data_IF_052284359598
#
_entry.id   IF_052284359598
#
_cell.length_a   1.000
_cell.length_b   1.000
_cell.length_c   1.000
_cell.angle_alpha   90.00
_cell.angle_beta   90.00
_cell.angle_gamma   90.00
#
_symmetry.space_group_name_H-M   'P 1'
#
loop_
_entity.id
_entity.type
_entity.pdbx_description
1 polymer ?
#
# COMPACT_ATOMS: atom_id res chain seq x y z
N UNK A 1 20.46 -23.66 0.15
CA UNK A 1 20.87 -22.63 0.87
C UNK A 1 19.66 -21.17 0.96
N UNK A 2 18.39 -20.83 -0.22
CA UNK A 2 17.89 -20.20 0.34
C UNK A 2 16.44 -20.23 0.91
N UNK A 3 16.17 -21.84 1.43
CA UNK A 3 15.64 -22.41 2.58
C UNK A 3 15.73 -22.32 4.26
N UNK A 4 17.23 -21.83 4.43
CA UNK A 4 17.97 -22.06 5.68
C UNK A 4 18.15 -20.69 5.79
N UNK A 5 18.32 -19.73 4.78
CA UNK A 5 18.33 -18.01 4.84
C UNK A 5 16.41 -17.58 5.28
N UNK A 6 15.99 -18.46 4.35
CA UNK A 6 14.15 -17.95 5.01
C UNK A 6 13.49 -18.09 6.11
N UNK A 7 14.04 -19.34 6.60
CA UNK A 7 13.68 -19.60 8.24
C UNK A 7 14.17 -19.00 9.23
N UNK A 8 15.39 -18.67 8.84
CA UNK A 8 16.13 -17.39 9.92
C UNK A 8 15.81 -16.35 10.10
N UNK A 9 15.14 -15.75 9.30
CA UNK A 9 14.68 -14.19 8.42
C UNK A 9 13.06 -14.65 9.00
N UNK A 10 12.53 -15.45 8.56
CA UNK A 10 11.11 -15.53 9.40
C UNK A 10 11.18 -15.92 10.86
N UNK A 11 12.32 -17.10 11.65
CA UNK A 11 12.14 -16.97 13.00
C UNK A 11 12.40 -15.59 14.15
N UNK A 12 13.21 -14.78 13.02
CA UNK A 12 13.82 -13.39 13.51
C UNK A 12 12.61 -12.19 13.41
N UNK A 13 11.69 -12.80 12.48
CA UNK A 13 10.69 -11.40 11.92
C UNK A 13 9.77 -11.77 13.35
N UNK A 14 9.20 -13.32 13.67
CA UNK A 14 8.52 -13.88 14.54
C UNK A 14 8.92 -13.28 15.97
N UNK A 15 10.30 -12.98 16.47
CA UNK A 15 10.47 -12.88 17.43
C UNK A 15 10.54 -11.13 17.87
N UNK A 16 11.01 -10.63 16.36
CA UNK A 16 9.89 -9.00 16.43
C UNK A 16 9.14 -8.71 16.56
N UNK A 17 7.39 -9.82 15.66
CA UNK A 17 6.65 -9.57 16.10
C UNK A 17 5.78 -9.69 17.20
N UNK A 18 6.21 -10.19 17.89
CA UNK A 18 5.87 -10.75 19.35
C UNK A 18 5.85 -10.20 20.49
N UNK A 19 7.12 -9.28 20.18
CA UNK A 19 7.51 -8.12 21.45
C UNK A 19 7.01 -6.79 21.21
N UNK A 20 6.61 -6.50 20.26
CA UNK A 20 6.26 -5.26 19.51
C UNK A 20 4.96 -4.83 18.97
N UNK A 21 4.16 -5.42 19.65
CA UNK A 21 2.53 -5.42 18.49
C UNK A 21 2.55 -5.18 17.07
N UNK A 22 3.93 -5.33 16.30
CA UNK A 22 3.91 -5.49 15.07
C UNK A 22 3.50 -5.78 13.84
N UNK A 23 3.12 -6.85 14.29
CA UNK A 23 2.05 -7.32 13.30
C UNK A 23 0.99 -6.56 13.05
N UNK A 24 0.24 -6.01 14.09
CA UNK A 24 -0.50 -5.14 13.91
C UNK A 24 -0.36 -4.11 12.86
N UNK A 25 0.25 -3.04 13.18
CA UNK A 25 1.17 -2.71 12.12
C UNK A 25 1.58 -2.58 10.77
N UNK A 26 2.19 -3.67 10.85
CA UNK A 26 2.35 -5.00 9.14
C UNK A 26 1.19 -4.56 8.86
N UNK A 27 0.06 -4.94 8.79
CA UNK A 27 -1.28 -5.94 9.06
C UNK A 27 -1.96 -4.16 8.21
N UNK A 28 -2.14 -3.14 9.30
CA UNK A 28 -2.59 -1.48 9.12
C UNK A 28 -1.60 -1.02 7.80
N UNK A 29 -0.49 -0.95 7.83
CA UNK A 29 0.10 -0.19 6.72
C UNK A 29 0.01 -1.20 5.63
N UNK A 30 0.14 -2.45 5.57
CA UNK A 30 -0.10 -2.94 4.22
C UNK A 30 -1.55 -2.67 3.52
N UNK A 31 -2.13 -2.87 4.44
CA UNK A 31 -3.91 -2.51 4.17
C UNK A 31 -4.16 -1.28 3.64
N UNK A 32 -3.58 0.07 4.01
CA UNK A 32 -3.64 1.45 3.94
C UNK A 32 -3.07 1.70 2.36
N UNK A 33 -1.92 1.49 2.53
CA UNK A 33 -1.14 1.50 1.45
C UNK A 33 -1.22 0.93 -0.26
N UNK A 34 -1.76 -0.48 0.43
CA UNK A 34 -2.32 -1.19 -0.98
C UNK A 34 -3.72 -0.61 -1.28
N UNK A 35 -4.49 -0.29 -0.49
CA UNK A 35 -5.35 0.67 -1.09
C UNK A 35 -5.02 1.85 -2.16
N UNK A 36 -4.03 2.85 -1.38
CA UNK A 36 -3.58 3.67 -2.33
C UNK A 36 -3.10 4.06 -3.80
N UNK A 37 -2.07 2.50 -3.24
CA UNK A 37 -1.36 2.36 -4.57
C UNK A 37 -2.46 1.86 -5.61
N UNK A 38 -3.64 1.19 -5.38
CA UNK A 38 -4.58 0.85 -6.31
C UNK A 38 -4.98 1.87 -7.15
N UNK A 39 -5.60 2.78 -6.09
CA UNK A 39 -6.50 3.89 -6.55
C UNK A 39 -5.56 4.92 -7.16
N UNK A 40 -4.37 5.66 -6.46
CA UNK A 40 -3.55 5.95 -7.35
C UNK A 40 -3.36 5.88 -8.48
N UNK A 41 -3.26 4.76 -9.02
CA UNK A 41 -2.56 4.47 -9.90
C UNK A 41 -3.63 4.44 -11.49
N UNK A 42 -4.94 3.88 -10.64
CA UNK A 42 -6.36 3.86 -11.68
C UNK A 42 -6.95 5.44 -11.59
N UNK A 43 -6.65 6.39 -10.64
CA UNK A 43 -6.63 7.83 -10.94
C UNK A 43 -5.71 8.50 -12.08
N UNK A 44 -4.53 7.92 -12.43
CA UNK A 44 -3.83 8.11 -13.22
C UNK A 44 -4.06 7.81 -14.84
N UNK A 45 -4.88 6.33 -15.15
CA UNK A 45 -4.92 5.87 -15.85
C UNK A 45 -7.02 6.27 -16.39
N UNK A 46 -7.49 6.44 -15.26
CA UNK A 46 -8.48 7.22 -16.05
C UNK A 46 -8.06 8.85 -16.36
N UNK A 47 -7.40 9.73 -15.80
CA UNK A 47 -7.19 10.60 -16.18
C UNK A 47 -6.79 11.36 -17.20
N UNK A 48 -5.78 9.96 -17.40
CA UNK A 48 -5.28 10.23 -19.04
C UNK A 48 -6.30 9.79 -19.95
N UNK A 49 -7.22 8.92 -19.86
CA UNK A 49 -8.24 8.76 -20.59
C UNK A 49 -9.05 10.09 -20.58
N UNK A 50 -9.44 10.51 -19.64
CA UNK A 50 -10.37 11.87 -20.03
C UNK A 50 -10.08 13.39 -20.30
N UNK A 51 -8.61 12.76 -20.83
CA UNK A 51 -8.09 13.73 -21.46
C UNK A 51 -7.57 13.64 -23.11
N UNK A 52 -8.47 12.28 -23.33
CA UNK A 52 -8.84 11.68 -24.68
C UNK A 52 -7.52 10.64 -25.16
N UNK A 53 -6.57 11.08 -24.33
CA UNK A 53 -5.40 9.92 -24.76
C UNK A 53 -5.42 8.36 -24.48
N UNK A 54 -5.53 7.79 -25.43
CA UNK A 54 -5.66 5.87 -25.24
C UNK A 54 -4.22 5.39 -25.71
N UNK A 55 -3.27 6.30 -25.84
CA UNK A 55 -1.90 6.18 -25.98
C UNK A 55 -1.30 4.85 -24.95
N UNK A 56 -1.06 3.76 -24.67
CA UNK A 56 -0.44 2.68 -23.77
C UNK A 56 0.87 3.42 -23.32
N UNK A 57 1.44 4.13 -24.18
CA UNK A 57 2.68 4.40 -23.26
C UNK A 57 2.40 5.26 -22.64
N UNK A 58 1.59 6.42 -22.65
CA UNK A 58 1.77 7.45 -22.07
C UNK A 58 1.09 7.32 -20.54
N UNK A 59 0.15 5.83 -20.73
CA UNK A 59 -0.61 5.52 -19.12
C UNK A 59 0.67 4.15 -18.36
N UNK A 60 1.42 3.40 -19.04
CA UNK A 60 2.51 2.87 -19.09
C UNK A 60 3.40 3.95 -17.97
N UNK A 61 3.66 4.79 -18.58
CA UNK A 61 4.90 6.08 -18.42
C UNK A 61 4.28 6.33 -16.98
N UNK A 62 3.20 6.98 -16.95
CA UNK A 62 3.01 7.64 -15.63
C UNK A 62 2.20 6.84 -14.76
N UNK A 63 2.08 5.52 -14.86
CA UNK A 63 1.80 4.63 -13.59
C UNK A 63 2.82 4.24 -13.29
N UNK A 64 3.76 3.64 -14.24
CA UNK A 64 5.30 3.33 -13.74
C UNK A 64 5.63 4.79 -12.98
N UNK A 65 5.61 5.60 -13.03
CA UNK A 65 6.64 6.91 -12.71
C UNK A 65 5.75 7.23 -11.44
N UNK A 66 4.19 7.07 -11.26
CA UNK A 66 3.57 7.19 -9.61
C UNK A 66 4.22 5.96 -8.75
N UNK A 67 4.56 4.82 -9.39
CA UNK A 67 4.45 4.12 -8.43
C UNK A 67 6.26 3.34 -7.88
N UNK A 68 6.71 3.96 -8.55
CA UNK A 68 8.32 4.45 -8.41
C UNK A 68 8.33 6.03 -7.37
N UNK A 69 7.61 6.75 -7.65
CA UNK A 69 7.75 7.95 -6.65
C UNK A 69 6.95 7.28 -5.23
N UNK A 70 5.85 6.53 -5.52
CA UNK A 70 5.10 5.81 -4.15
C UNK A 70 6.40 4.98 -3.13
N UNK A 71 6.92 4.09 -4.01
CA UNK A 71 8.04 3.60 -3.76
C UNK A 71 9.26 4.39 -2.71
N UNK A 72 9.66 5.20 -3.69
CA UNK A 72 10.80 5.41 -3.20
C UNK A 72 10.71 6.70 -1.62
N UNK A 73 8.97 7.32 -1.81
CA UNK A 73 8.45 8.40 -1.04
C UNK A 73 7.95 7.79 0.48
N UNK A 74 7.05 6.48 -0.18
CA UNK A 74 6.57 5.57 1.07
C UNK A 74 7.66 5.13 1.62
N UNK A 75 8.64 4.50 1.54
CA UNK A 75 9.75 4.24 2.49
C UNK A 75 10.65 5.74 3.27
N UNK A 76 10.40 6.89 2.72
CA UNK A 76 11.01 7.65 3.09
C UNK A 76 10.02 8.29 4.57
N UNK A 77 8.71 8.48 3.66
CA UNK A 77 8.03 9.32 4.53
C UNK A 77 7.28 7.63 6.16
N UNK A 78 7.66 7.05 5.45
CA UNK A 78 6.97 5.71 6.56
C UNK A 78 7.97 5.73 7.82
N UNK A 79 9.39 5.75 7.00
CA UNK A 79 10.46 5.35 8.29
C UNK A 79 10.19 6.46 9.08
N UNK A 80 10.41 8.06 8.33
CA UNK A 80 10.61 8.89 9.42
C UNK A 80 9.32 8.96 10.37
N UNK A 81 8.29 9.04 9.84
CA UNK A 81 6.93 8.63 10.99
C UNK A 81 6.95 8.26 11.71
N UNK A 82 7.24 6.49 11.39
CA UNK A 82 7.21 5.44 12.29
C UNK A 82 8.59 5.73 13.15
N UNK A 83 9.96 6.27 12.81
CA UNK A 83 10.82 6.72 13.84
C UNK A 83 10.63 7.74 14.93
N UNK A 84 10.42 8.64 14.30
CA UNK A 84 9.44 9.83 15.53
C UNK A 84 9.08 8.94 16.59
N UNK A 85 7.25 7.97 16.12
CA UNK A 85 6.73 7.61 16.61
C UNK A 85 7.21 6.85 17.74
N UNK A 86 8.26 5.97 17.15
CA UNK A 86 8.63 5.01 18.31
C UNK A 86 10.13 5.58 18.93
N UNK A 87 10.54 6.72 18.28
CA UNK A 87 11.33 7.75 19.75
C UNK A 87 10.61 8.23 20.90
N UNK A 88 9.02 8.71 20.47
CA UNK A 88 8.33 8.72 21.62
C UNK A 88 7.97 8.07 22.47
N UNK A 89 7.56 6.58 22.31
CA UNK A 89 7.35 6.03 22.80
C UNK A 89 8.25 5.05 24.10
N UNK A 90 9.61 5.15 23.24
CA UNK A 90 10.60 5.00 24.18
C UNK A 90 11.03 6.08 25.62
N UNK A 91 10.64 7.59 25.09
CA UNK A 91 10.71 8.31 26.40
C UNK A 91 9.23 8.12 27.22
N UNK A 92 8.07 8.06 26.52
CA UNK A 92 7.01 7.41 27.77
C UNK A 92 7.32 6.92 28.80
N UNK A 93 8.18 5.56 28.03
CA UNK A 93 8.43 4.31 28.80
C UNK A 93 9.62 4.76 29.92
N UNK A 94 10.68 5.38 29.74
CA UNK A 94 11.78 6.04 30.41
C UNK A 94 11.45 6.62 31.49
N UNK A 95 10.19 7.81 31.26
CA UNK A 95 9.83 8.70 32.43
C UNK A 95 8.99 7.93 32.84
N UNK A 96 7.81 6.69 32.54
CA UNK A 96 7.78 6.27 33.60
C UNK A 96 7.93 5.20 34.41
N UNK A 97 9.87 4.46 34.07
CA UNK A 97 10.28 3.76 34.72
C UNK A 97 11.49 4.97 35.37
N UNK A 98 11.51 6.24 35.20
CA UNK A 98 12.48 7.35 35.65
C UNK A 98 13.68 6.87 35.25
N UNK A 99 14.26 5.86 34.35
CA UNK A 99 15.17 4.76 33.99
C UNK A 99 15.55 4.94 32.75
N UNK A 100 16.43 5.85 32.15
CA UNK A 100 17.33 5.23 30.79
C UNK A 100 17.20 4.07 30.35
N UNK A 101 16.73 3.18 29.15
CA UNK A 101 16.44 2.14 28.39
C UNK A 101 17.36 1.93 27.22
N UNK A 102 18.33 2.48 27.19
CA UNK A 102 19.28 3.15 26.59
C UNK A 102 20.33 1.38 26.57
N UNK A 103 20.45 0.91 24.71
CA UNK A 103 21.05 -0.48 24.81
C UNK A 103 20.42 -1.58 24.98
N UNK A 104 19.10 -1.19 25.70
CA UNK A 104 17.80 -2.63 25.32
C UNK A 104 17.88 -3.32 24.22
N UNK A 105 17.11 -4.35 24.42
CA UNK A 105 16.66 -4.89 23.30
C UNK A 105 15.40 -4.64 22.57
N UNK A 106 14.44 -3.46 23.87
CA UNK A 106 13.56 -2.87 23.28
C UNK A 106 13.29 -1.41 22.36
N UNK A 107 14.48 -0.84 22.36
CA UNK A 107 15.43 0.06 21.12
C UNK A 107 15.76 -0.46 20.35
N UNK A 108 15.94 -1.67 20.68
CA UNK A 108 16.92 -2.37 18.68
C UNK A 108 15.22 -3.11 18.00
N UNK A 109 14.47 -3.48 19.07
CA UNK A 109 13.10 -3.67 18.50
C UNK A 109 12.62 -2.56 17.98
N UNK A 110 11.86 -1.50 18.53
CA UNK A 110 11.51 -0.27 17.79
C UNK A 110 12.02 0.42 16.68
N UNK A 111 13.80 0.43 16.40
CA UNK A 111 13.78 0.90 15.13
C UNK A 111 14.19 -0.29 14.36
N UNK A 112 13.55 -1.74 14.18
CA UNK A 112 12.79 -2.99 13.51
C UNK A 112 11.98 -2.53 12.55
N UNK A 113 11.05 -2.07 13.85
CA UNK A 113 9.51 -2.03 13.69
C UNK A 113 9.50 -0.73 12.31
N UNK A 114 10.24 0.73 12.57
CA UNK A 114 10.36 1.35 11.56
C UNK A 114 10.32 1.26 10.17
N UNK A 115 11.70 0.31 10.22
CA UNK A 115 12.51 0.24 9.21
C UNK A 115 10.91 -1.11 8.19
N UNK A 116 10.75 -2.02 9.03
CA UNK A 116 10.03 -2.52 8.42
C UNK A 116 8.15 -2.43 8.18
N UNK A 117 7.86 -1.43 8.63
CA UNK A 117 6.67 -0.39 8.54
C UNK A 117 6.82 0.42 7.19
N UNK A 118 7.94 0.90 7.02
CA UNK A 118 8.41 1.73 6.06
C UNK A 118 8.14 0.77 4.90
N UNK A 119 9.13 -0.11 5.11
CA UNK A 119 8.97 -1.32 3.60
C UNK A 119 7.73 -2.06 3.55
N UNK A 120 6.56 -2.30 4.24
CA UNK A 120 5.56 -3.16 4.11
C UNK A 120 4.76 -1.73 3.56
N UNK A 121 4.58 -0.63 3.91
CA UNK A 121 4.23 0.45 3.05
C UNK A 121 4.75 0.29 1.76
N UNK A 122 5.43 0.77 1.04
CA UNK A 122 6.23 1.33 -0.30
C UNK A 122 5.47 -0.31 -0.82
N UNK A 123 5.96 -1.75 -0.19
CA UNK A 123 5.95 -3.11 -1.13
C UNK A 123 4.18 -2.76 -1.65
N UNK A 124 3.47 -2.54 -0.75
CA UNK A 124 1.87 -2.64 -1.01
C UNK A 124 1.50 -1.84 -1.39
N UNK A 125 1.85 -0.69 -1.49
CA UNK A 125 1.15 0.45 -2.57
C UNK A 125 2.08 -0.27 -3.69
N UNK A 126 2.93 -0.23 -3.85
CA UNK A 126 3.56 -0.63 -5.46
C UNK A 126 3.22 -1.97 -6.42
N UNK A 127 3.14 -2.82 -5.61
CA UNK A 127 2.33 -4.03 -5.92
C UNK A 127 1.07 -3.72 -6.58
N UNK A 128 0.16 -3.32 -5.41
CA UNK A 128 -1.02 -3.13 -5.77
C UNK A 128 -1.28 -2.41 -6.98
N UNK A 129 -0.86 -1.20 -7.45
CA UNK A 129 -0.38 0.07 -8.35
C UNK A 129 -0.35 -0.99 -9.74
N UNK A 130 0.91 -1.72 -9.68
CA UNK A 130 1.57 -2.79 -10.79
C UNK A 130 0.46 -3.42 -11.06
N UNK A 131 -0.48 -4.22 -10.27
CA UNK A 131 -1.81 -5.15 -10.10
C UNK A 131 -2.76 -4.38 -11.37
N UNK A 132 -3.01 -3.23 -10.85
CA UNK A 132 -3.87 -2.46 -11.58
C UNK A 132 -3.24 -2.02 -12.77
N UNK A 133 -2.20 -1.22 -12.97
CA UNK A 133 -1.49 -1.00 -14.21
C UNK A 133 -1.11 -2.46 -14.94
N UNK A 134 -1.11 -3.68 -14.26
CA UNK A 134 -0.94 -4.92 -15.31
C UNK A 134 -1.82 -4.79 -16.59
N UNK A 135 -3.14 -4.92 -16.78
CA UNK A 135 -3.30 -4.88 -18.52
C UNK A 135 -2.82 -3.69 -19.35
N UNK A 136 -2.42 -3.04 -19.07
CA UNK A 136 -1.74 -1.60 -19.42
C UNK A 136 -0.35 -2.35 -19.59
N UNK A 137 0.56 -2.86 -19.14
CA UNK A 137 1.47 -3.91 -18.97
C UNK A 137 1.80 -5.03 -20.35
N UNK A 138 0.70 -5.75 -20.07
CA UNK A 138 0.48 -6.55 -21.31
C UNK A 138 0.07 -6.12 -22.42
N UNK A 139 -0.60 -4.77 -22.43
CA UNK A 139 -0.99 -4.32 -23.27
C UNK A 139 0.16 -3.47 -24.40
N UNK A 140 0.82 -2.95 -23.91
CA UNK A 140 2.35 -2.40 -24.14
C UNK A 140 3.56 -3.58 -24.84
N UNK A 141 3.13 -4.88 -24.06
CA UNK A 141 3.78 -6.29 -24.85
C UNK A 141 3.73 -6.90 -25.29
N UNK A 142 2.31 -6.54 -26.27
CA UNK A 142 1.86 -7.62 -27.47
C UNK A 142 0.81 -8.37 -27.14
N UNK A 143 0.84 -8.69 -25.55
CA UNK A 143 -0.29 -9.72 -24.74
C UNK A 143 -1.89 -9.84 -24.95
N UNK A 144 -2.57 -8.35 -25.15
CA UNK A 144 -3.43 -7.97 -25.26
C UNK A 144 -3.71 -7.09 -26.02
N UNK A 145 -5.27 -7.13 -26.40
CA UNK A 145 -5.25 -6.20 -26.94
C UNK A 145 -5.63 -4.44 -26.19
N UNK A 146 -5.37 -3.37 -27.03
CA UNK A 146 -5.60 -1.70 -25.63
C UNK A 146 -7.13 -1.53 -25.47
N UNK A 147 -7.88 -1.86 -26.02
CA UNK A 147 -9.00 -1.88 -26.53
C UNK A 147 -10.00 -2.15 -24.98
N UNK A 148 -8.83 -3.50 -24.85
CA UNK A 148 -9.43 -4.19 -23.31
C UNK A 148 -9.01 -3.67 -22.30
N UNK A 149 -8.00 -3.04 -22.37
CA UNK A 149 -6.77 -2.89 -21.30
C UNK A 149 -7.41 -1.75 -19.97
N UNK A 150 -8.27 -0.84 -20.47
CA UNK A 150 -9.25 0.15 -19.45
C UNK A 150 -10.20 -0.57 -18.71
N UNK A 151 -11.11 -1.74 -19.56
CA UNK A 151 -11.97 -2.46 -18.58
C UNK A 151 -11.42 -3.23 -17.58
N UNK A 152 -10.22 -3.96 -18.17
CA UNK A 152 -9.39 -4.83 -17.36
C UNK A 152 -8.99 -4.30 -15.91
N UNK A 153 -8.08 -3.24 -16.48
CA UNK A 153 -7.89 -2.88 -14.89
C UNK A 153 -9.09 -2.01 -14.09
N UNK A 154 -10.15 -1.60 -14.18
CA UNK A 154 -10.79 -0.55 -13.46
C UNK A 154 -11.68 -2.53 -12.85
N UNK A 155 -11.87 -3.45 -13.01
CA UNK A 155 -12.38 -4.93 -12.80
C UNK A 155 -11.60 -5.37 -11.31
N UNK A 156 -9.59 -5.30 -12.16
CA UNK A 156 -8.96 -5.36 -10.92
C UNK A 156 -8.96 -4.44 -9.74
N UNK A 157 -9.29 -2.94 -10.04
CA UNK A 157 -9.27 -2.15 -9.26
C UNK A 157 -10.55 -2.81 -7.81
N UNK A 158 -11.47 -2.48 -8.42
CA UNK A 158 -12.82 -2.64 -8.06
C UNK A 158 -12.77 -4.39 -6.99
N UNK A 159 -12.22 -5.25 -7.46
CA UNK A 159 -12.01 -6.77 -6.81
C UNK A 159 -10.80 -6.31 -5.64
N UNK A 160 -10.07 -5.70 -6.20
CA UNK A 160 -8.56 -5.71 -5.29
C UNK A 160 -9.39 -4.76 -3.89
N UNK A 161 -9.88 -3.94 -4.24
CA UNK A 161 -10.57 -2.53 -2.96
C UNK A 161 -11.63 -3.45 -2.22
N UNK A 162 -11.94 -4.98 -2.94
CA UNK A 162 -13.29 -5.38 -2.13
C UNK A 162 -12.76 -6.55 -1.40
N UNK A 163 -11.87 -7.35 -2.16
CA UNK A 163 -11.07 -7.79 -0.99
C UNK A 163 -9.70 -7.22 0.15
N UNK A 164 -9.54 -5.96 0.00
CA UNK A 164 -9.13 -5.14 0.79
C UNK A 164 -10.35 -4.94 2.25
N UNK A 165 -11.33 -4.58 1.75
CA UNK A 165 -12.39 -4.27 2.62
C UNK A 165 -13.19 -5.45 3.44
N UNK A 166 -13.42 -7.11 2.62
CA UNK A 166 -13.64 -7.87 2.97
C UNK A 166 -12.47 -8.05 4.43
N UNK A 167 -11.15 -7.94 4.14
CA UNK A 167 -10.06 -8.28 4.98
C UNK A 167 -10.23 -7.27 6.41
N UNK A 168 -10.81 -6.06 5.82
CA UNK A 168 -10.81 -5.28 7.36
C UNK A 168 -11.83 -5.39 7.63
N UNK A 169 -13.27 -5.83 7.12
CA UNK A 169 -14.43 -6.48 7.81
C UNK A 169 -13.82 -7.49 8.56
N UNK A 170 -13.26 -8.55 8.13
CA UNK A 170 -12.61 -10.10 8.98
C UNK A 170 -12.13 -9.01 10.41
N UNK A 171 -11.17 -8.23 10.16
CA UNK A 171 -10.52 -7.91 11.50
C UNK A 171 -11.09 -6.90 12.25
N UNK A 172 -12.22 -6.55 11.97
CA UNK A 172 -13.19 -5.37 12.73
C UNK A 172 -14.39 -6.18 13.46
N UNK A 173 -14.80 -7.21 13.00
CA UNK A 173 -15.75 -7.77 13.44
C UNK A 173 -17.08 -7.21 12.83
N UNK A 174 -16.76 -6.97 11.62
CA UNK A 174 -17.70 -6.51 11.22
C UNK A 174 -18.31 -7.57 10.09
N UNK A 175 -19.67 -7.16 9.25
CA UNK A 175 -20.42 -7.87 8.03
C UNK A 175 -19.43 -7.54 6.62
N UNK A 176 -18.52 -8.89 6.10
CA UNK A 176 -17.43 -8.69 5.28
C UNK A 176 -17.87 -8.08 4.15
N UNK A 177 -19.59 -8.54 3.79
CA UNK A 177 -19.87 -7.82 1.88
C UNK A 177 -19.66 -6.10 2.48
N UNK A 178 -20.71 -5.58 3.58
CA UNK A 178 -20.76 -4.16 3.73
C UNK A 178 -19.43 -3.52 3.57
N UNK A 179 -18.41 -3.90 4.39
CA UNK A 179 -16.97 -3.69 4.59
C UNK A 179 -16.43 -3.46 3.17
N UNK A 180 -16.27 -4.63 2.22
CA UNK A 180 -16.02 -4.66 1.27
C UNK A 180 -16.94 -3.47 -0.28
N UNK A 181 -18.23 -3.56 -0.46
CA UNK A 181 -19.10 -2.74 -0.67
C UNK A 181 -18.36 -0.95 -0.18
N UNK A 182 -18.09 -1.28 1.03
CA UNK A 182 -17.81 0.55 1.53
C UNK A 182 -16.41 0.76 1.05
N UNK A 183 -15.20 -0.04 0.79
CA UNK A 183 -13.99 0.08 0.57
C UNK A 183 -14.15 0.91 -0.68
N UNK A 184 -14.67 -0.67 -2.15
CA UNK A 184 -15.27 -0.55 -3.07
C UNK A 184 -15.83 1.11 -3.66
N UNK A 185 -16.56 1.36 -2.82
CA UNK A 185 -17.75 2.99 -2.95
C UNK A 185 -16.52 3.73 -2.94
N UNK A 186 -15.37 4.04 -2.23
CA UNK A 186 -14.35 5.11 -2.30
C UNK A 186 -14.13 5.17 -3.57
N UNK A 187 -13.30 4.15 -4.64
CA UNK A 187 -13.23 4.18 -5.71
C UNK A 187 -14.14 5.08 -7.12
N UNK A 188 -15.61 4.64 -6.34
CA UNK A 188 -16.98 5.30 -7.11
C UNK A 188 -17.09 6.64 -6.90
N UNK A 189 -16.67 7.18 -5.69
CA UNK A 189 -16.03 8.86 -5.62
C UNK A 189 -15.05 9.56 -5.93
N UNK A 190 -14.11 8.33 -6.35
CA UNK A 190 -12.90 9.64 -7.15
C UNK A 190 -13.00 9.71 -8.56
N UNK A 191 -14.06 8.10 -9.04
CA UNK A 191 -14.32 8.34 -10.39
C UNK A 191 -14.99 9.65 -10.69
N UNK A 192 -16.53 9.60 -9.90
CA UNK A 192 -17.03 10.84 -10.05
C UNK A 192 -16.52 11.92 -9.95
N UNK A 193 -15.32 12.26 -8.94
CA UNK A 193 -14.69 13.72 -8.51
C UNK A 193 -13.67 13.74 -9.75
N UNK A 194 -13.22 13.03 -10.29
CA UNK A 194 -12.00 13.18 -11.74
C UNK A 194 -13.53 13.59 -13.19
N UNK A 195 -14.38 12.75 -12.82
CA UNK A 195 -15.21 13.31 -13.89
C UNK A 195 -15.94 14.79 -14.03
N UNK A 196 -16.11 15.23 -12.89
CA UNK A 196 -16.80 16.23 -12.51
C UNK A 196 -15.64 17.71 -12.09
N UNK A 197 -14.48 16.88 -12.18
CA UNK A 197 -13.23 17.96 -12.66
C UNK A 197 -12.87 17.83 -14.18
N UNK A 198 -13.23 16.72 -14.85
CA UNK A 198 -13.29 16.82 -16.62
C UNK A 198 -14.19 17.93 -17.11
N UNK A 199 -15.37 17.80 -16.81
CA UNK A 199 -16.34 18.96 -17.07
C UNK A 199 -16.28 20.14 -16.39
N UNK A 200 -15.21 20.38 -15.81
CA UNK A 200 -14.87 21.99 -15.82
C UNK A 200 -13.70 22.39 -16.65
N UNK A 201 -12.61 21.79 -17.10
CA UNK A 201 -11.67 21.79 -18.04
C UNK A 201 -12.04 22.02 -19.00
#
# INVERSE_FOLDING_TARGET
>A
MFKKISSKLMNTLTKIFRYSKSAEYSRRYFVINAFEGALTVWGIILGIHLLGSRQVFQIVSGGLGAILAMAISGVGSAYIAESAEQERRIKEIEEALLMKIEGTEIIKAHRRVAIMSALINSLASSLAGLLVLSPYLAAASNLMESSYAFTYSMIILFTTLFIIGIFLGKISGRSLLLSGLKTTGIAVIVIIALYLLDLIS
#
